data_IF_471880719907
#
_entry.id   IF_471880719907
#
_cell.length_a   1.000
_cell.length_b   1.000
_cell.length_c   1.000
_cell.angle_alpha   90.00
_cell.angle_beta   90.00
_cell.angle_gamma   90.00
#
_symmetry.space_group_name_H-M   'P 1'
#
loop_
_entity.id
_entity.type
_entity.pdbx_description
1 polymer ?
#
# COMPACT_ATOMS: atom_id res chain seq x y z
N UNK A 1 48.70 10.43 -39.80
CA UNK A 1 49.23 12.13 -39.59
C UNK A 1 48.25 12.92 -39.76
N UNK A 2 47.06 13.23 -38.35
CA UNK A 2 47.08 12.67 -36.94
C UNK A 2 45.66 12.41 -36.59
N UNK A 3 46.07 11.49 -36.02
CA UNK A 3 44.96 10.95 -34.73
C UNK A 3 43.55 11.85 -34.12
N UNK A 4 42.76 11.86 -35.01
CA UNK A 4 41.20 12.74 -33.95
C UNK A 4 40.87 11.63 -32.95
N UNK A 5 41.54 11.70 -31.97
CA UNK A 5 40.46 10.94 -30.52
C UNK A 5 39.30 12.04 -30.36
N UNK A 6 38.44 11.13 -30.87
CA UNK A 6 37.03 11.47 -30.26
C UNK A 6 36.91 10.89 -28.41
N UNK A 7 36.82 11.54 -27.85
CA UNK A 7 36.39 11.76 -26.69
C UNK A 7 35.42 11.27 -26.43
N UNK A 8 34.44 9.70 -26.09
CA UNK A 8 33.48 9.89 -25.60
C UNK A 8 33.59 10.19 -24.38
N UNK A 9 32.57 11.60 -23.79
CA UNK A 9 32.23 11.49 -22.57
C UNK A 9 31.17 11.13 -22.03
N UNK A 10 31.45 9.40 -20.84
CA UNK A 10 30.71 9.02 -20.74
C UNK A 10 29.81 9.73 -19.76
N UNK A 11 28.87 10.72 -20.01
CA UNK A 11 27.85 11.18 -18.97
C UNK A 11 27.01 9.75 -18.81
N UNK A 12 27.31 9.60 -17.16
CA UNK A 12 26.55 8.81 -16.06
C UNK A 12 25.05 9.55 -16.52
N UNK A 13 24.06 8.67 -16.94
CA UNK A 13 23.04 9.57 -16.82
C UNK A 13 22.22 9.07 -15.42
N UNK A 14 21.94 10.37 -15.41
CA UNK A 14 20.91 9.90 -13.68
C UNK A 14 19.42 8.71 -13.88
N UNK A 15 19.38 8.21 -13.08
CA UNK A 15 18.52 6.74 -12.70
C UNK A 15 17.02 7.36 -13.77
N UNK A 16 17.15 7.25 -15.11
CA UNK A 16 15.74 7.64 -15.73
C UNK A 16 14.73 6.48 -14.85
N UNK A 17 13.97 6.44 -14.63
CA UNK A 17 12.76 5.43 -14.62
C UNK A 17 12.45 4.86 -16.04
N UNK A 18 12.60 3.58 -16.40
CA UNK A 18 12.21 3.72 -17.94
C UNK A 18 10.65 3.08 -17.99
N UNK A 19 9.52 3.27 -18.46
CA UNK A 19 8.22 2.93 -19.00
C UNK A 19 8.87 1.61 -19.78
N UNK A 20 7.60 1.23 -19.79
CA UNK A 20 7.53 -0.42 -20.62
C UNK A 20 7.80 0.19 -22.03
N UNK A 21 8.59 -0.13 -22.84
CA UNK A 21 8.71 -0.50 -23.85
C UNK A 21 9.24 -1.08 -24.76
N UNK A 22 9.43 -1.11 -26.20
CA UNK A 22 9.84 -2.01 -26.98
C UNK A 22 11.56 -2.25 -27.91
N UNK A 23 12.37 -2.83 -27.40
CA UNK A 23 13.75 -2.62 -28.05
C UNK A 23 13.63 -3.96 -28.91
N UNK A 24 15.02 -3.93 -29.94
CA UNK A 24 15.00 -4.55 -30.69
C UNK A 24 16.07 -5.44 -30.03
N UNK A 25 16.19 -7.31 -29.99
CA UNK A 25 17.23 -7.91 -28.95
C UNK A 25 18.89 -7.46 -29.29
N UNK A 26 19.84 -7.84 -28.65
CA UNK A 26 21.28 -7.41 -28.61
C UNK A 26 21.98 -8.00 -29.84
N UNK A 27 22.70 -7.71 -30.64
CA UNK A 27 23.48 -8.07 -31.28
C UNK A 27 24.10 -9.68 -31.70
N UNK A 28 23.99 -10.00 -30.32
CA UNK A 28 24.62 -11.45 -30.00
C UNK A 28 23.24 -12.62 -29.29
N UNK A 29 22.44 -11.94 -29.69
CA UNK A 29 20.52 -12.37 -29.44
C UNK A 29 20.77 -12.70 -28.04
N UNK A 30 20.75 -12.17 -27.06
CA UNK A 30 20.71 -11.33 -25.98
C UNK A 30 19.49 -10.47 -25.62
N UNK A 31 19.20 -10.83 -24.67
CA UNK A 31 18.01 -9.54 -24.55
C UNK A 31 18.31 -8.17 -23.43
N UNK A 32 17.65 -7.14 -24.03
CA UNK A 32 18.32 -6.08 -23.57
C UNK A 32 18.75 -6.01 -22.09
N UNK A 33 19.08 -5.59 -21.00
CA UNK A 33 19.08 -5.16 -19.50
C UNK A 33 17.60 -4.67 -19.27
N UNK A 34 17.25 -5.34 -18.04
CA UNK A 34 15.76 -4.82 -17.35
C UNK A 34 14.67 -5.65 -18.32
N UNK A 35 14.80 -6.62 -19.24
CA UNK A 35 13.58 -7.33 -20.10
C UNK A 35 12.64 -7.76 -19.28
N UNK A 36 11.20 -7.77 -19.24
CA UNK A 36 10.57 -7.74 -18.87
C UNK A 36 10.42 -9.69 -19.16
N UNK A 37 11.10 -10.47 -17.59
CA UNK A 37 10.65 -11.89 -17.55
C UNK A 37 9.24 -12.22 -17.54
N UNK A 38 8.58 -12.75 -18.49
CA UNK A 38 7.87 -13.79 -18.23
C UNK A 38 7.50 -14.79 -17.32
N UNK A 39 8.03 -15.73 -17.24
CA UNK A 39 8.33 -16.70 -16.73
C UNK A 39 9.96 -17.72 -16.58
N UNK A 40 9.45 -19.08 -16.63
CA UNK A 40 10.71 -20.05 -16.91
C UNK A 40 10.27 -20.83 -17.38
N UNK A 41 10.90 -21.71 -18.26
CA UNK A 41 10.52 -22.91 -19.35
C UNK A 41 10.53 -24.03 -18.70
N UNK A 42 10.66 -25.33 -19.18
CA UNK A 42 10.23 -26.49 -18.45
C UNK A 42 11.84 -27.55 -18.13
N UNK A 43 13.02 -26.66 -18.48
CA UNK A 43 13.92 -27.04 -18.47
C UNK A 43 14.67 -25.50 -17.39
N UNK A 44 14.15 -24.72 -16.78
CA UNK A 44 14.22 -23.60 -15.61
C UNK A 44 15.34 -22.41 -16.33
N UNK A 45 15.09 -22.75 -17.74
CA UNK A 45 15.31 -21.21 -18.75
C UNK A 45 14.37 -20.15 -18.50
N UNK A 46 15.12 -18.77 -18.42
CA UNK A 46 14.28 -17.48 -18.12
C UNK A 46 13.53 -17.68 -19.89
N UNK A 47 12.06 -17.14 -19.88
CA UNK A 47 11.32 -16.60 -20.62
C UNK A 47 10.82 -15.07 -20.87
N UNK A 48 11.04 -14.07 -21.70
CA UNK A 48 10.67 -12.93 -21.75
C UNK A 48 9.92 -12.49 -22.34
N UNK A 49 8.58 -11.53 -22.14
CA UNK A 49 8.04 -11.23 -22.94
C UNK A 49 8.59 -10.13 -24.60
N UNK A 50 7.92 -10.64 -25.29
CA UNK A 50 8.65 -10.01 -26.76
C UNK A 50 6.94 -9.84 -27.50
N UNK A 51 7.63 -9.16 -28.80
CA UNK A 51 6.65 -9.18 -29.93
C UNK A 51 6.66 -9.40 -31.18
N UNK A 52 6.26 -9.86 -32.10
CA UNK A 52 6.27 -9.63 -33.18
C UNK A 52 5.41 -9.60 -34.53
N UNK A 53 5.65 -9.30 -35.79
CA UNK A 53 4.38 -8.76 -36.20
C UNK A 53 4.32 -10.70 -37.28
N UNK A 54 3.23 -11.20 -37.68
CA UNK A 54 2.96 -11.78 -38.16
C UNK A 54 1.61 -12.04 -38.86
N UNK A 55 1.37 -12.32 -40.29
CA UNK A 55 -0.31 -11.80 -40.77
C UNK A 55 -0.54 -10.90 -40.65
N UNK A 56 0.18 -9.62 -40.66
CA UNK A 56 -0.67 -8.53 -40.46
C UNK A 56 -0.73 -7.85 -39.20
N UNK A 57 -0.66 -8.73 -38.38
CA UNK A 57 -1.13 -8.15 -36.68
C UNK A 57 0.33 -8.41 -35.82
N UNK A 58 0.56 -7.64 -34.78
CA UNK A 58 0.82 -7.38 -33.86
C UNK A 58 0.75 -8.71 -32.62
N UNK A 59 1.87 -9.68 -32.35
CA UNK A 59 1.59 -10.81 -31.21
C UNK A 59 2.56 -10.84 -30.54
N UNK A 60 1.65 -10.85 -28.88
CA UNK A 60 3.03 -11.41 -28.10
C UNK A 60 3.64 -12.53 -28.13
N UNK A 61 4.91 -12.56 -28.09
CA UNK A 61 5.87 -13.54 -28.35
C UNK A 61 6.49 -13.77 -27.07
N UNK A 62 6.94 -15.32 -27.04
CA UNK A 62 7.75 -16.20 -26.11
C UNK A 62 9.23 -16.02 -26.60
N UNK A 63 9.99 -15.24 -25.79
CA UNK A 63 11.40 -15.24 -26.22
C UNK A 63 12.06 -16.07 -24.83
N UNK A 64 12.70 -16.98 -25.53
CA UNK A 64 14.24 -17.65 -25.13
C UNK A 64 15.39 -17.57 -25.50
N UNK A 65 16.04 -16.90 -24.58
CA UNK A 65 17.50 -16.61 -25.41
C UNK A 65 18.46 -17.28 -24.99
N UNK A 66 18.43 -18.27 -23.78
CA UNK A 66 18.86 -19.45 -24.25
C UNK A 66 19.39 -20.30 -25.64
N UNK A 67 18.41 -20.24 -26.19
CA UNK A 67 18.05 -21.04 -28.02
C UNK A 67 17.96 -20.16 -28.76
N UNK A 68 18.21 -18.72 -28.94
CA UNK A 68 18.02 -18.09 -29.20
C UNK A 68 16.78 -18.09 -30.55
N UNK A 69 15.38 -17.81 -29.44
CA UNK A 69 14.57 -18.41 -30.78
C UNK A 69 13.17 -17.31 -29.76
N UNK A 70 12.16 -16.47 -30.72
CA UNK A 70 10.91 -16.15 -30.56
C UNK A 70 10.32 -17.03 -31.15
N UNK A 71 8.94 -16.95 -30.34
CA UNK A 71 7.68 -17.78 -30.72
C UNK A 71 6.20 -17.11 -30.45
N UNK A 72 5.70 -17.08 -31.86
CA UNK A 72 4.14 -16.30 -31.84
C UNK A 72 3.33 -17.56 -31.89
N UNK A 73 2.11 -17.01 -30.89
CA UNK A 73 0.87 -18.27 -31.27
C UNK A 73 -0.16 -17.74 -32.53
N UNK A 74 -0.46 -18.57 -33.57
CA UNK A 74 -0.94 -17.33 -34.51
C UNK A 74 -2.11 -19.17 -35.19
N UNK A 75 -3.57 -18.90 -35.58
CA UNK A 75 -3.95 -20.32 -36.57
C UNK A 75 -3.85 -21.51 -35.57
N UNK A 76 -3.55 -21.57 -33.77
CA UNK A 76 -3.88 -22.94 -33.18
C UNK A 76 -1.91 -23.53 -33.71
N UNK A 77 -1.39 -22.87 -33.87
CA UNK A 77 0.51 -23.38 -34.15
C UNK A 77 0.93 -22.15 -33.43
N UNK A 78 2.51 -22.99 -32.90
CA UNK A 78 3.23 -21.88 -32.58
C UNK A 78 4.55 -21.70 -33.86
N UNK A 79 3.90 -20.49 -33.95
CA UNK A 79 5.38 -19.72 -34.97
C UNK A 79 6.69 -19.42 -34.74
N UNK A 80 7.29 -19.97 -35.23
CA UNK A 80 8.98 -19.13 -35.32
C UNK A 80 9.14 -18.25 -35.67
N UNK A 81 9.46 -17.19 -35.08
CA UNK A 81 9.73 -15.71 -35.81
C UNK A 81 11.50 -14.99 -35.22
N UNK A 82 11.78 -14.86 -36.61
CA UNK A 82 12.72 -14.06 -36.38
C UNK A 82 13.52 -12.53 -36.61
N UNK A 83 12.40 -11.47 -36.15
CA UNK A 83 12.15 -10.21 -36.12
C UNK A 83 10.84 -9.73 -35.19
N UNK A 84 11.75 -9.88 -34.17
CA UNK A 84 10.87 -9.54 -32.84
C UNK A 84 11.69 -8.24 -32.04
N UNK A 85 10.21 -7.45 -31.18
CA UNK A 85 10.85 -6.91 -29.62
C UNK A 85 11.23 -7.57 -28.71
N UNK A 86 11.60 -6.95 -28.02
CA UNK A 86 11.61 -7.04 -26.17
C UNK A 86 10.72 -6.24 -25.38
N UNK A 87 10.09 -6.34 -24.16
CA UNK A 87 9.62 -5.90 -23.34
C UNK A 87 10.30 -4.97 -22.69
N UNK A 88 11.38 -4.01 -22.06
CA UNK A 88 11.80 -3.75 -21.10
C UNK A 88 11.77 -2.75 -20.47
N UNK A 89 11.80 -2.62 -18.81
CA UNK A 89 10.87 -1.65 -18.43
C UNK A 89 10.81 -2.22 -16.81
N UNK A 90 10.69 -1.20 -15.67
CA UNK A 90 11.02 -2.25 -14.62
C UNK A 90 9.90 -1.24 -13.82
N UNK A 91 8.81 -0.95 -14.44
CA UNK A 91 7.24 -0.43 -13.84
C UNK A 91 6.08 -1.23 -14.07
N UNK A 92 5.97 -2.62 -13.80
CA UNK A 92 5.09 -3.53 -14.49
C UNK A 92 4.38 -4.56 -12.85
N UNK A 93 3.62 -5.38 -13.01
CA UNK A 93 2.92 -6.02 -12.29
C UNK A 93 2.29 -6.90 -12.89
N UNK A 94 2.22 -8.56 -12.37
CA UNK A 94 1.18 -9.28 -12.58
C UNK A 94 0.32 -9.72 -12.13
N UNK A 95 -1.07 -9.67 -12.14
CA UNK A 95 -2.48 -9.54 -11.66
C UNK A 95 -2.98 -10.68 -12.04
N UNK A 96 -3.52 -11.53 -11.26
CA UNK A 96 -4.37 -12.77 -11.77
C UNK A 96 -5.84 -12.54 -12.10
N UNK A 97 -6.56 -13.21 -12.69
CA UNK A 97 -7.39 -12.92 -14.24
C UNK A 97 -7.88 -14.66 -14.44
N UNK A 98 -9.22 -14.29 -14.90
CA UNK A 98 -9.68 -15.12 -15.45
C UNK A 98 -11.20 -14.96 -16.27
N UNK A 99 -11.49 -15.72 -17.49
CA UNK A 99 -12.61 -15.24 -18.45
C UNK A 99 -12.28 -13.98 -18.97
N UNK A 100 -11.13 -13.01 -18.85
CA UNK A 100 -11.23 -12.39 -20.42
C UNK A 100 -11.54 -10.64 -19.43
N UNK A 101 -11.44 -10.84 -17.98
CA UNK A 101 -11.76 -9.86 -17.46
C UNK A 101 -9.91 -8.86 -17.16
N UNK A 102 -10.11 -8.45 -18.42
CA UNK A 102 -8.57 -7.67 -18.85
C UNK A 102 -8.73 -6.49 -17.80
N UNK A 103 -7.76 -5.65 -17.13
CA UNK A 103 -7.81 -4.83 -16.21
C UNK A 103 -7.45 -3.61 -17.20
N UNK A 104 -8.24 -2.30 -16.69
CA UNK A 104 -8.08 -0.61 -17.48
C UNK A 104 -6.76 -1.03 -17.68
N UNK A 105 -5.43 -1.01 -16.81
CA UNK A 105 -4.48 -0.67 -16.46
C UNK A 105 -3.32 -1.88 -17.45
N UNK A 106 -4.10 -2.84 -17.61
CA UNK A 106 -3.44 -3.82 -18.57
C UNK A 106 -2.51 -3.43 -19.61
N UNK A 107 -1.37 -3.75 -20.26
CA UNK A 107 -0.39 -3.16 -21.01
C UNK A 107 -0.80 -3.71 -22.23
N UNK A 108 -1.43 -3.04 -23.07
CA UNK A 108 -1.08 -3.66 -25.03
C UNK A 108 -0.14 -3.65 -26.00
N UNK A 109 0.08 -4.97 -25.93
CA UNK A 109 1.03 -5.54 -27.19
C UNK A 109 0.99 -5.63 -27.91
N UNK A 110 -0.11 -5.21 -28.50
CA UNK A 110 -0.43 -5.61 -29.67
C UNK A 110 -1.79 -5.32 -30.72
N UNK A 111 -2.34 -5.82 -31.54
CA UNK A 111 -3.47 -5.36 -32.24
C UNK A 111 -3.74 -6.39 -33.12
N UNK A 112 -4.78 -6.97 -33.25
CA UNK A 112 -5.17 -7.96 -34.38
C UNK A 112 -5.41 -7.07 -35.53
N UNK A 113 -4.71 -7.62 -37.04
CA UNK A 113 -5.11 -7.02 -38.43
C UNK A 113 -4.44 -5.86 -38.52
N UNK A 114 -4.48 -5.35 -39.70
CA UNK A 114 -4.04 -3.89 -40.27
C UNK A 114 -4.30 -2.66 -39.33
N UNK A 115 -3.77 -2.47 -38.39
CA UNK A 115 -4.22 -0.97 -38.07
C UNK A 115 -5.63 -0.44 -37.13
N UNK A 116 -6.74 -1.52 -37.36
CA UNK A 116 -7.52 -1.21 -36.83
C UNK A 116 -8.18 -2.25 -36.00
N UNK A 117 -7.82 -3.35 -35.84
CA UNK A 117 -8.20 -4.36 -35.00
C UNK A 117 -8.05 -4.30 -33.38
N UNK A 118 -8.58 -5.45 -32.89
CA UNK A 118 -8.83 -5.47 -31.52
C UNK A 118 -7.70 -5.31 -30.78
N UNK A 119 -7.27 -4.53 -30.04
CA UNK A 119 -5.99 -4.70 -28.76
C UNK A 119 -5.74 -6.01 -28.18
N UNK A 120 -4.20 -6.80 -28.15
CA UNK A 120 -3.93 -7.53 -27.80
C UNK A 120 -3.35 -7.20 -26.27
N UNK A 121 -3.15 -8.31 -25.30
CA UNK A 121 -2.63 -7.62 -23.92
C UNK A 121 -1.94 -8.88 -23.48
N UNK A 122 -0.91 -8.69 -22.88
CA UNK A 122 -0.32 -9.40 -22.62
C UNK A 122 -0.48 -10.35 -21.39
N UNK A 123 -0.39 -11.19 -21.29
CA UNK A 123 -0.97 -12.72 -20.44
C UNK A 123 -0.03 -13.74 -20.11
N UNK A 124 0.19 -14.55 -19.08
CA UNK A 124 1.12 -15.18 -18.75
C UNK A 124 0.28 -16.84 -18.01
N UNK A 125 0.44 -17.81 -18.35
CA UNK A 125 -0.10 -19.13 -18.03
C UNK A 125 0.96 -20.21 -17.92
N UNK A 126 0.55 -21.12 -16.92
CA UNK A 126 1.06 -22.88 -16.71
C UNK A 126 0.64 -23.53 -17.55
N UNK A 127 1.12 -24.23 -18.58
CA UNK A 127 1.58 -24.95 -19.28
C UNK A 127 2.64 -25.86 -18.76
N UNK A 128 2.23 -27.41 -18.92
CA UNK A 128 2.93 -28.35 -18.61
C UNK A 128 4.82 -27.76 -18.07
N UNK A 129 4.27 -27.44 -16.83
CA UNK A 129 5.79 -27.10 -15.80
C UNK A 129 5.96 -25.97 -16.63
N UNK A 130 6.22 -25.16 -17.45
CA UNK A 130 6.23 -23.74 -18.17
C UNK A 130 5.07 -22.86 -18.10
N UNK A 131 6.02 -21.53 -17.63
CA UNK A 131 5.47 -20.79 -17.24
C UNK A 131 5.52 -19.36 -18.46
N UNK A 132 4.58 -19.37 -19.67
CA UNK A 132 4.69 -19.13 -20.78
C UNK A 132 4.20 -17.61 -21.03
N UNK A 133 4.07 -16.22 -21.74
CA UNK A 133 3.59 -15.78 -22.21
C UNK A 133 2.92 -15.83 -23.10
N UNK A 134 2.04 -14.98 -23.75
CA UNK A 134 0.86 -15.24 -24.94
C UNK A 134 0.04 -13.95 -24.57
N UNK A 135 -1.19 -14.03 -25.75
CA UNK A 135 -1.93 -12.69 -26.15
C UNK A 135 -2.99 -13.22 -25.75
N UNK A 136 -3.77 -12.39 -24.74
CA UNK A 136 -5.28 -12.42 -24.28
C UNK A 136 -5.99 -11.46 -25.08
N UNK A 137 -6.91 -12.44 -25.59
CA UNK A 137 -8.19 -11.62 -26.47
C UNK A 137 -9.58 -11.28 -25.33
N UNK A 138 -9.55 -10.34 -25.44
CA UNK A 138 -10.51 -10.27 -24.15
C UNK A 138 -12.16 -10.35 -24.98
N UNK A 139 -12.27 -10.24 -26.12
CA UNK A 139 -13.46 -10.88 -26.65
C UNK A 139 -13.55 -12.45 -26.68
N UNK A 140 -12.58 -13.58 -27.07
CA UNK A 140 -12.39 -14.62 -26.52
C UNK A 140 -12.59 -15.06 -25.05
N UNK A 141 -12.16 -14.27 -23.90
CA UNK A 141 -12.06 -14.32 -22.73
C UNK A 141 -11.10 -15.61 -22.11
N UNK A 142 -9.63 -15.46 -23.10
CA UNK A 142 -8.58 -16.39 -22.64
C UNK A 142 -7.32 -15.78 -23.32
N UNK A 143 -6.39 -16.50 -22.37
CA UNK A 143 -5.10 -16.57 -22.82
C UNK A 143 -4.79 -16.77 -24.20
N UNK A 144 -4.30 -17.13 -24.97
CA UNK A 144 -3.59 -18.32 -26.29
C UNK A 144 -1.99 -17.91 -25.92
N UNK A 145 -1.04 -19.19 -25.81
CA UNK A 145 0.30 -19.07 -25.43
C UNK A 145 0.93 -20.12 -26.18
N UNK A 146 1.76 -19.76 -27.03
CA UNK A 146 2.45 -20.97 -28.23
C UNK A 146 3.83 -21.94 -26.95
N UNK A 147 3.22 -23.12 -27.06
CA UNK A 147 4.11 -24.23 -26.98
C UNK A 147 4.19 -25.33 -27.98
N UNK A 148 5.34 -25.80 -27.81
CA UNK A 148 5.66 -27.71 -28.24
C UNK A 148 5.13 -27.74 -29.60
N UNK A 149 4.76 -26.82 -30.69
CA UNK A 149 4.40 -26.68 -32.16
C UNK A 149 2.83 -26.16 -32.28
N UNK A 150 2.21 -25.92 -30.85
CA UNK A 150 0.95 -25.87 -30.97
C UNK A 150 0.54 -24.16 -30.13
N UNK A 151 -0.34 -23.62 -30.33
CA UNK A 151 -0.89 -22.79 -29.89
C UNK A 151 -2.22 -22.94 -28.81
N UNK A 152 -2.06 -22.93 -27.54
CA UNK A 152 -2.86 -23.40 -26.36
C UNK A 152 -3.94 -22.35 -25.63
N UNK A 153 -5.09 -22.75 -25.48
CA UNK A 153 -5.92 -22.12 -25.12
C UNK A 153 -5.85 -22.17 -23.29
N UNK A 154 -5.60 -21.06 -22.64
CA UNK A 154 -5.73 -21.00 -21.01
C UNK A 154 -6.66 -19.62 -20.40
N UNK A 155 -7.34 -20.19 -19.28
CA UNK A 155 -8.77 -19.52 -18.77
C UNK A 155 -8.38 -18.97 -17.65
N UNK A 156 -6.95 -19.64 -17.11
CA UNK A 156 -6.46 -19.08 -15.58
C UNK A 156 -5.06 -18.42 -16.27
N UNK A 157 -5.41 -16.97 -15.78
CA UNK A 157 -3.44 -16.54 -16.29
C UNK A 157 -3.25 -15.53 -15.35
N UNK A 158 -2.15 -14.91 -15.61
CA UNK A 158 -1.93 -13.15 -15.52
C UNK A 158 -2.23 -12.32 -16.38
N UNK A 159 -2.38 -11.47 -15.79
CA UNK A 159 -2.20 -9.75 -17.21
C UNK A 159 -0.68 -9.15 -16.23
N UNK A 160 -0.46 -8.75 -17.67
CA UNK A 160 0.66 -7.59 -17.65
C UNK A 160 0.30 -6.09 -16.97
N UNK A 161 0.09 -5.64 -16.18
CA UNK A 161 -0.32 -4.21 -16.12
C UNK A 161 0.65 -3.34 -15.89
N UNK A 162 0.43 -2.01 -16.16
CA UNK A 162 1.98 -0.66 -16.12
C UNK A 162 1.30 -0.68 -14.29
N UNK A 163 2.57 -0.96 -13.98
CA UNK A 163 2.90 -0.65 -12.45
C UNK A 163 3.14 0.97 -12.41
N UNK A 164 2.81 1.76 -10.89
CA UNK A 164 3.17 2.68 -10.38
C UNK A 164 4.60 2.22 -9.90
N UNK A 165 5.86 3.44 -9.71
CA UNK A 165 7.29 3.16 -9.72
C UNK A 165 6.55 2.98 -8.00
N UNK A 166 7.81 1.67 -7.70
CA UNK A 166 7.60 1.27 -6.16
C UNK A 166 8.15 2.54 -5.56
N UNK A 167 9.09 3.05 -5.77
CA UNK A 167 9.66 4.54 -5.12
C UNK A 167 8.36 5.47 -4.46
N UNK A 168 7.01 5.48 -5.64
CA UNK A 168 6.08 6.50 -5.87
C UNK A 168 5.60 5.49 -4.68
N UNK A 169 5.64 4.33 -4.74
CA UNK A 169 4.72 3.42 -3.36
C UNK A 169 5.26 3.99 -2.15
N UNK A 170 6.53 4.06 -1.96
CA UNK A 170 7.54 4.18 -0.93
C UNK A 170 7.02 5.76 -0.55
N UNK A 171 7.02 6.85 -0.89
CA UNK A 171 7.05 8.34 -0.85
C UNK A 171 5.39 8.17 -0.76
N UNK A 172 4.90 7.91 -1.18
CA UNK A 172 3.29 7.99 -0.94
C UNK A 172 2.93 6.49 -0.03
N UNK A 173 3.43 5.53 0.79
CA UNK A 173 3.48 5.00 1.61
C UNK A 173 4.50 5.40 2.68
N UNK A 174 5.31 6.72 2.70
CA UNK A 174 5.79 7.51 3.68
C UNK A 174 4.83 8.66 4.23
N UNK A 175 4.40 9.20 2.89
CA UNK A 175 3.49 10.87 3.05
C UNK A 175 2.38 10.00 3.10
N UNK A 176 1.50 9.29 3.08
CA UNK A 176 0.59 8.42 3.51
C UNK A 176 0.49 8.39 5.38
N UNK A 177 1.96 8.20 6.14
CA UNK A 177 1.69 7.85 7.15
C UNK A 177 2.93 9.24 7.90
N UNK A 178 2.37 9.68 8.75
CA UNK A 178 2.70 10.95 9.22
C UNK A 178 3.72 10.81 10.48
N UNK A 179 4.53 10.25 10.12
CA UNK A 179 6.10 10.19 10.56
C UNK A 179 7.43 10.34 9.89
N UNK A 180 8.19 10.98 10.70
CA UNK A 180 9.71 11.02 9.84
C UNK A 180 10.82 10.65 11.18
N UNK A 181 12.03 10.68 10.33
CA UNK A 181 13.24 10.35 11.10
C UNK A 181 13.82 11.54 11.69
N UNK A 182 14.18 11.98 12.62
CA UNK A 182 14.63 13.12 12.78
C UNK A 182 16.23 12.98 13.50
N UNK A 183 17.24 13.16 12.30
CA UNK A 183 18.87 13.08 12.99
C UNK A 183 18.92 13.96 14.39
N UNK A 184 19.29 13.15 15.03
CA UNK A 184 19.73 13.59 16.86
C UNK A 184 20.73 13.23 17.48
N UNK A 185 21.22 13.28 18.81
CA UNK A 185 22.55 13.05 18.98
C UNK A 185 22.44 13.22 20.74
N UNK A 186 23.07 12.44 22.02
CA UNK A 186 23.13 12.71 23.32
C UNK A 186 22.64 14.08 23.94
N UNK A 187 23.29 14.77 23.19
CA UNK A 187 23.47 16.32 23.90
C UNK A 187 21.96 17.03 23.05
N UNK A 188 21.18 16.81 22.05
CA UNK A 188 20.04 17.41 21.57
C UNK A 188 19.02 16.99 22.63
N UNK A 189 18.02 18.10 22.81
CA UNK A 189 16.42 17.69 23.39
C UNK A 189 15.72 16.77 22.51
N UNK A 190 14.75 16.27 23.08
CA UNK A 190 13.79 15.24 22.43
C UNK A 190 13.43 16.28 21.22
N UNK A 191 12.95 15.64 20.29
CA UNK A 191 11.87 16.27 18.86
C UNK A 191 10.82 15.95 19.94
N UNK A 192 9.75 17.42 19.67
CA UNK A 192 7.81 17.48 19.56
C UNK A 192 7.67 16.23 18.76
N UNK A 193 6.74 15.29 19.67
CA UNK A 193 5.94 14.02 19.01
C UNK A 193 6.80 13.10 18.80
N UNK A 194 7.76 12.89 19.32
CA UNK A 194 9.18 11.78 19.59
C UNK A 194 8.41 10.14 19.88
N UNK A 195 8.10 9.63 19.18
CA UNK A 195 7.48 7.96 19.86
C UNK A 195 8.18 7.56 21.06
N UNK A 196 7.04 7.64 21.75
CA UNK A 196 7.46 7.04 23.79
C UNK A 196 7.12 5.04 23.01
N UNK A 197 8.98 4.81 24.05
CA UNK A 197 8.66 3.49 23.43
C UNK A 197 8.31 2.82 24.54
N UNK A 198 8.63 3.51 25.72
CA UNK A 198 8.78 2.60 27.11
C UNK A 198 9.15 3.51 28.19
N UNK A 199 9.20 2.97 30.05
CA UNK A 199 9.92 3.82 30.80
C UNK A 199 11.51 2.92 30.67
N UNK A 200 12.45 3.31 31.76
CA UNK A 200 13.71 2.85 32.32
C UNK A 200 13.50 1.88 33.33
N UNK A 201 14.26 1.36 33.62
CA UNK A 201 14.06 1.08 35.56
C UNK A 201 13.91 2.14 36.70
N UNK A 202 14.48 3.50 36.34
CA UNK A 202 14.12 4.40 36.97
C UNK A 202 13.04 5.40 36.84
N UNK A 203 12.52 4.96 35.87
CA UNK A 203 11.07 5.71 35.88
C UNK A 203 11.69 6.75 34.16
N UNK A 204 13.05 6.82 34.02
CA UNK A 204 13.23 7.75 32.78
C UNK A 204 12.55 7.44 31.32
N UNK A 205 12.19 8.24 30.69
CA UNK A 205 10.86 8.29 29.47
C UNK A 205 12.57 7.59 28.56
N UNK A 206 11.46 6.64 27.53
CA UNK A 206 12.30 6.03 26.35
C UNK A 206 11.73 6.14 25.31
N UNK A 207 12.31 6.46 24.29
CA UNK A 207 12.04 6.78 22.68
C UNK A 207 12.39 5.92 21.63
N UNK A 208 11.81 5.70 20.84
CA UNK A 208 12.45 4.58 19.66
C UNK A 208 13.23 5.61 18.72
N UNK A 209 14.26 5.52 18.85
CA UNK A 209 15.29 6.00 17.50
C UNK A 209 15.96 4.82 16.59
N UNK A 210 16.67 5.32 15.41
CA UNK A 210 17.41 4.11 14.69
C UNK A 210 19.18 4.60 14.57
N UNK A 211 19.87 4.13 14.57
CA UNK A 211 21.52 4.11 14.22
C UNK A 211 21.91 3.32 13.42
N UNK A 212 23.06 4.09 12.72
CA UNK A 212 24.18 2.81 11.90
C UNK A 212 24.94 2.29 12.54
N UNK A 213 25.25 0.91 12.92
CA UNK A 213 26.14 0.45 13.33
C UNK A 213 26.74 -0.84 12.28
N UNK A 214 28.32 -1.13 12.16
CA UNK A 214 29.02 -2.21 11.65
C UNK A 214 28.24 -2.40 10.09
N UNK A 215 27.64 -1.40 9.01
CA UNK A 215 26.83 -1.86 8.36
C UNK A 215 25.41 -1.60 8.32
N UNK A 216 24.78 -1.94 9.18
CA UNK A 216 23.56 -2.08 9.79
C UNK A 216 22.63 -0.61 10.22
N UNK A 217 21.41 -0.19 9.69
CA UNK A 217 20.67 0.34 10.25
C UNK A 217 19.90 -0.61 11.37
N UNK A 218 20.00 0.03 12.64
CA UNK A 218 19.20 -0.73 13.93
C UNK A 218 18.68 0.21 14.72
N UNK A 219 17.50 -0.18 15.08
CA UNK A 219 16.47 0.22 16.11
C UNK A 219 17.33 0.44 17.58
N UNK A 220 17.36 1.75 17.85
CA UNK A 220 17.86 2.11 19.10
C UNK A 220 16.74 2.21 20.29
N UNK A 221 17.54 2.56 21.51
CA UNK A 221 16.90 2.60 22.74
C UNK A 221 17.11 4.14 23.17
N UNK A 222 16.91 5.29 23.22
CA UNK A 222 17.02 6.50 23.35
C UNK A 222 16.36 6.96 24.59
N UNK A 223 17.56 7.28 25.48
CA UNK A 223 16.83 8.09 27.21
C UNK A 223 17.14 9.29 27.10
N UNK A 224 16.56 10.40 26.55
CA UNK A 224 17.42 12.14 26.95
C UNK A 224 17.41 12.36 28.44
N UNK A 225 16.95 11.93 29.06
CA UNK A 225 17.02 12.11 30.60
C UNK A 225 18.78 11.58 30.99
N UNK A 226 19.21 10.35 30.28
CA UNK A 226 20.40 9.97 30.79
C UNK A 226 21.44 10.40 29.38
N UNK A 227 20.78 11.35 28.59
CA UNK A 227 21.79 11.66 27.45
C UNK A 227 22.59 10.17 26.80
N UNK A 228 21.89 9.32 26.73
CA UNK A 228 22.53 8.10 25.66
C UNK A 228 21.09 7.40 24.70
N UNK A 229 22.01 6.68 24.20
CA UNK A 229 21.32 5.90 23.15
C UNK A 229 21.77 4.45 22.71
N UNK A 230 21.38 3.31 22.77
CA UNK A 230 22.00 2.55 22.53
C UNK A 230 21.36 1.86 21.57
N UNK A 231 21.84 0.99 20.92
CA UNK A 231 21.50 -0.46 20.09
C UNK A 231 22.03 -1.91 20.05
N UNK A 232 21.43 -2.97 20.32
CA UNK A 232 21.61 -4.20 20.27
C UNK A 232 22.43 -4.65 19.17
N UNK A 233 23.79 -4.89 19.41
CA UNK A 233 24.79 -5.82 18.44
C UNK A 233 25.72 -6.54 18.83
N UNK A 234 25.64 -8.03 18.36
CA UNK A 234 26.11 -9.24 18.37
C UNK A 234 26.84 -9.25 20.06
N UNK A 235 25.44 -9.36 20.74
CA UNK A 235 25.80 -9.72 21.92
C UNK A 235 25.84 -9.19 23.02
N UNK A 236 26.54 -7.51 22.34
CA UNK A 236 26.54 -6.16 23.33
C UNK A 236 25.33 -5.39 23.27
N UNK A 237 25.00 -4.62 24.49
CA UNK A 237 24.65 -3.42 23.98
C UNK A 237 25.75 -2.48 23.63
N UNK A 238 25.45 -1.53 22.46
CA UNK A 238 26.37 -0.52 22.24
C UNK A 238 26.00 0.90 22.26
N UNK A 239 26.39 1.84 22.71
CA UNK A 239 26.38 3.52 22.82
C UNK A 239 26.28 3.91 21.61
N UNK A 240 25.37 4.55 21.24
CA UNK A 240 25.50 4.87 20.35
C UNK A 240 25.71 6.69 20.07
N UNK A 241 26.28 7.90 19.46
CA UNK A 241 26.38 9.21 19.67
C UNK A 241 26.01 10.08 18.19
N UNK A 242 25.55 8.95 16.85
CA UNK A 242 24.66 9.72 16.26
C UNK A 242 23.67 8.25 15.78
N UNK A 243 22.09 9.43 15.99
CA UNK A 243 21.17 8.78 15.80
C UNK A 243 19.83 9.33 14.69
N UNK A 244 18.75 8.88 14.47
CA UNK A 244 17.46 9.49 14.16
C UNK A 244 16.62 9.27 15.24
N UNK A 245 15.63 9.78 15.46
CA UNK A 245 14.71 9.80 16.58
C UNK A 245 13.30 9.45 15.62
N UNK A 246 12.31 8.96 16.13
CA UNK A 246 11.13 8.40 15.08
C UNK A 246 10.33 9.36 15.79
N UNK A 247 9.58 10.26 15.06
CA UNK A 247 8.70 11.50 15.17
C UNK A 247 7.57 11.58 14.34
N UNK A 248 6.30 11.34 14.98
CA UNK A 248 5.23 11.45 14.22
C UNK A 248 3.70 10.78 15.57
N UNK A 249 2.37 10.58 14.35
CA UNK A 249 1.44 10.14 15.60
C UNK A 249 0.84 8.95 13.84
N UNK A 250 -0.31 8.13 14.92
CA UNK A 250 -0.93 7.17 14.16
C UNK A 250 -0.26 5.98 14.31
N UNK A 251 0.61 5.45 15.62
CA UNK A 251 1.45 4.05 15.92
C UNK A 251 0.54 3.50 16.99
N UNK A 252 0.47 2.21 16.88
CA UNK A 252 -0.07 1.59 18.10
C UNK A 252 0.83 0.20 18.30
N UNK A 253 0.90 -0.44 19.63
CA UNK A 253 1.69 -1.27 19.94
C UNK A 253 0.84 -2.62 19.99
N UNK A 254 1.10 -3.63 19.71
CA UNK A 254 0.70 -4.74 19.18
C UNK A 254 1.06 -5.97 19.91
N UNK A 255 0.77 -6.80 20.14
CA UNK A 255 1.58 -8.01 20.82
C UNK A 255 1.94 -9.07 20.15
N UNK A 256 2.58 -9.36 19.91
CA UNK A 256 3.44 -10.68 18.60
C UNK A 256 4.97 -11.44 19.13
N UNK A 257 4.99 -12.27 18.83
CA UNK A 257 6.20 -13.04 19.17
C UNK A 257 6.74 -13.78 17.96
N UNK A 258 7.80 -14.88 18.60
CA UNK A 258 8.30 -16.27 17.44
C UNK A 258 9.11 -15.22 15.92
N UNK A 259 9.18 -13.93 15.98
CA UNK A 259 9.62 -13.45 14.70
C UNK A 259 8.40 -13.04 13.65
N UNK A 260 7.09 -13.01 14.26
CA UNK A 260 6.00 -12.89 13.52
C UNK A 260 5.97 -10.88 13.68
N UNK A 261 5.33 -10.60 13.17
CA UNK A 261 5.28 -8.56 12.65
C UNK A 261 4.03 -9.41 11.42
N UNK A 262 3.46 -8.04 12.33
CA UNK A 262 1.94 -7.84 11.88
C UNK A 262 2.03 -6.82 10.66
N UNK A 263 0.70 -7.25 9.89
CA UNK A 263 0.64 -5.88 8.96
C UNK A 263 0.95 -4.83 9.19
N UNK A 264 1.93 -3.57 8.36
CA UNK A 264 2.04 -2.20 8.63
C UNK A 264 2.81 -2.07 9.89
N UNK A 265 4.07 -2.92 10.18
CA UNK A 265 4.50 -2.46 10.96
C UNK A 265 5.98 -1.70 10.51
N UNK A 266 6.42 -0.87 11.96
CA UNK A 266 7.51 0.42 11.49
C UNK A 266 8.47 -0.71 11.01
N UNK A 267 9.38 -0.69 9.87
CA UNK A 267 10.32 -0.68 9.39
C UNK A 267 11.47 0.29 10.02
N UNK A 268 12.24 0.17 10.85
CA UNK A 268 13.37 0.77 11.65
C UNK A 268 14.94 1.05 11.33
N UNK A 269 14.91 -0.55 10.28
CA UNK A 269 16.35 -0.62 10.15
C UNK A 269 16.76 -1.45 8.98
N UNK A 270 17.78 -2.06 8.56
CA UNK A 270 18.08 -3.15 7.71
C UNK A 270 19.69 -3.66 8.46
N UNK A 271 19.37 -4.83 8.51
CA UNK A 271 20.93 -5.74 8.55
C UNK A 271 22.00 -5.27 7.21
N UNK A 272 23.31 -5.81 7.18
CA UNK A 272 24.11 -5.29 6.02
C UNK A 272 23.70 -6.27 4.49
N UNK A 273 22.86 -7.31 4.56
CA UNK A 273 22.79 -8.39 3.75
C UNK A 273 20.86 -7.62 3.22
N UNK A 274 20.26 -6.38 3.67
CA UNK A 274 19.32 -5.91 3.26
C UNK A 274 17.76 -6.59 4.17
N UNK A 275 18.41 -7.45 4.91
CA UNK A 275 17.00 -7.83 5.40
C UNK A 275 16.41 -7.22 6.57
N UNK A 276 15.28 -6.48 6.49
CA UNK A 276 14.66 -5.81 6.90
C UNK A 276 14.39 -5.68 8.11
N UNK A 277 14.72 -4.64 9.81
CA UNK A 277 14.71 -4.77 11.03
C UNK A 277 13.38 -3.82 11.56
N UNK A 278 12.13 -4.18 12.71
CA UNK A 278 11.05 -3.91 12.67
C UNK A 278 11.51 -3.21 14.15
N UNK A 279 10.53 -2.26 14.50
CA UNK A 279 10.60 -1.79 15.99
C UNK A 279 9.81 -2.46 17.00
N UNK A 280 10.24 -3.72 17.95
CA UNK A 280 9.54 -3.53 18.65
C UNK A 280 9.84 -3.40 19.97
N UNK A 281 9.15 -4.03 20.78
CA UNK A 281 9.76 -3.47 22.80
C UNK A 281 9.02 -4.90 23.31
N UNK A 282 9.51 -5.06 24.74
CA UNK A 282 9.52 -5.87 25.79
C UNK A 282 9.65 -5.10 27.18
N UNK A 283 8.86 -6.26 27.89
CA UNK A 283 9.46 -5.92 29.76
C UNK A 283 10.66 -6.17 29.76
N UNK A 284 11.57 -6.05 30.60
CA UNK A 284 12.99 -6.53 30.89
C UNK A 284 13.36 -6.10 32.14
N UNK A 285 13.50 -6.89 33.50
CA UNK A 285 14.21 -6.43 34.31
C UNK A 285 13.61 -5.06 34.84
N UNK A 286 12.54 -4.80 34.69
CA UNK A 286 11.55 -3.78 35.50
C UNK A 286 11.15 -2.40 34.29
N UNK A 287 12.56 -2.23 33.41
CA UNK A 287 12.03 -1.87 31.63
C UNK A 287 11.43 -2.53 31.03
N UNK A 288 10.31 -1.30 30.46
CA UNK A 288 9.56 -1.41 28.97
C UNK A 288 10.47 -0.70 27.74
N UNK A 289 11.37 -1.78 27.39
CA UNK A 289 12.46 -1.07 26.47
C UNK A 289 12.26 -1.96 24.94
N UNK A 290 12.83 -0.56 23.80
CA UNK A 290 12.32 -1.18 22.44
C UNK A 290 13.96 -1.82 22.21
N UNK A 291 13.73 -2.17 20.87
CA UNK A 291 14.56 -3.12 20.18
C UNK A 291 14.80 -3.12 18.34
N UNK A 292 15.76 -4.21 17.98
CA UNK A 292 15.30 -4.55 16.76
C UNK A 292 14.48 -6.29 16.79
N UNK A 293 13.09 -5.96 15.85
CA UNK A 293 12.92 -7.80 15.69
C UNK A 293 13.40 -7.97 14.39
N UNK A 294 14.43 -9.36 14.45
CA UNK A 294 14.84 -9.97 13.62
C UNK A 294 13.80 -11.15 12.99
N UNK A 295 13.02 -11.03 12.21
CA UNK A 295 12.16 -11.82 11.90
C UNK A 295 13.31 -13.29 11.61
N UNK A 296 13.91 -13.47 10.73
CA UNK A 296 14.36 -15.20 10.42
C UNK A 296 15.52 -15.29 11.58
N UNK A 297 15.62 -14.72 12.56
CA UNK A 297 16.10 -14.88 14.12
C UNK A 297 14.68 -15.47 14.62
N UNK A 298 13.37 -15.21 14.59
CA UNK A 298 12.81 -15.43 15.67
C UNK A 298 12.37 -14.85 17.10
N UNK A 299 12.90 -13.19 17.03
CA UNK A 299 13.12 -12.83 18.10
C UNK A 299 13.54 -11.32 17.89
N UNK A 300 12.90 -10.70 19.06
CA UNK A 300 13.22 -9.44 19.36
C UNK A 300 14.63 -9.27 20.24
N UNK A 301 15.68 -8.14 19.90
CA UNK A 301 16.84 -8.17 20.80
C UNK A 301 17.47 -6.64 20.98
N UNK A 302 16.67 -6.39 21.90
CA UNK A 302 16.95 -5.45 23.27
C UNK A 302 18.36 -4.93 23.62
N UNK A 303 18.71 -3.72 23.52
CA UNK A 303 20.24 -3.31 24.03
C UNK A 303 19.58 -3.15 26.12
N UNK A 304 20.38 -3.84 26.91
CA UNK A 304 20.09 -3.90 28.36
C UNK A 304 21.30 -4.29 29.03
N UNK A 305 21.84 -3.23 30.03
CA UNK A 305 22.78 -3.82 30.86
C UNK A 305 24.11 -4.69 30.73
N UNK A 306 24.77 -4.03 29.22
CA UNK A 306 25.94 -4.27 28.66
C UNK A 306 25.48 -4.81 27.74
N UNK A 307 24.66 -6.04 27.57
CA UNK A 307 23.85 -6.96 26.48
C UNK A 307 23.07 -6.55 25.59
N UNK A 308 23.22 -8.03 24.21
CA UNK A 308 22.19 -7.82 23.77
C UNK A 308 21.05 -9.03 24.33
N UNK A 309 19.83 -8.97 24.47
CA UNK A 309 18.77 -9.75 25.42
C UNK A 309 18.06 -9.84 24.03
N UNK A 310 18.01 -11.51 23.80
CA UNK A 310 17.17 -12.51 22.94
C UNK A 310 15.31 -12.14 23.44
N UNK A 311 14.29 -12.24 23.13
CA UNK A 311 12.89 -12.32 23.52
C UNK A 311 12.38 -12.35 22.44
N UNK A 312 11.48 -13.82 22.94
CA UNK A 312 10.36 -14.43 22.01
C UNK A 312 9.12 -13.32 21.72
N UNK A 313 8.69 -12.83 23.01
CA UNK A 313 7.17 -12.61 23.36
C UNK A 313 7.32 -11.12 23.44
N UNK A 314 6.85 -9.97 22.43
CA UNK A 314 7.28 -8.75 22.77
C UNK A 314 5.73 -7.85 21.95
N UNK A 315 6.24 -6.78 21.80
CA UNK A 315 4.99 -5.76 21.18
C UNK A 315 5.74 -5.64 20.11
N UNK A 316 5.24 -4.98 18.62
CA UNK A 316 5.26 -4.53 17.71
C UNK A 316 5.06 -3.35 17.38
N UNK A 317 5.84 -2.27 17.25
CA UNK A 317 5.28 -1.06 16.68
C UNK A 317 4.78 -0.62 15.02
N UNK A 318 3.19 -0.62 15.31
CA UNK A 318 2.82 -0.58 14.25
C UNK A 318 2.25 0.59 13.64
N UNK A 319 2.08 1.19 12.25
CA UNK A 319 1.77 2.10 11.74
C UNK A 319 0.02 2.13 11.56
N UNK A 320 -0.28 2.73 12.33
CA UNK A 320 -2.33 2.43 12.44
C UNK A 320 -2.50 3.70 10.85
N UNK A 321 -2.83 3.15 9.53
CA UNK A 321 -3.70 3.84 8.61
C UNK A 321 -4.56 4.57 9.40
N UNK A 322 -4.59 6.04 9.42
CA UNK A 322 -5.71 6.83 9.97
C UNK A 322 -6.75 6.75 8.75
N UNK A 323 -7.89 6.82 9.02
CA UNK A 323 -8.72 7.07 7.86
C UNK A 323 -8.41 9.03 7.50
N UNK A 324 -8.38 8.81 6.13
CA UNK A 324 -8.04 9.96 5.65
C UNK A 324 -9.81 10.53 4.93
N UNK A 325 -9.99 11.64 5.06
CA UNK A 325 -11.16 12.74 4.09
C UNK A 325 -10.68 12.39 2.90
N UNK A 326 -11.44 12.29 1.94
CA UNK A 326 -11.07 12.79 0.68
C UNK A 326 -11.49 13.79 -0.34
N UNK A 327 -11.56 14.45 -0.85
CA UNK A 327 -12.38 15.78 -1.78
C UNK A 327 -13.49 14.44 -2.55
N UNK A 328 -14.89 14.67 -3.03
CA UNK A 328 -15.65 13.88 -3.60
C UNK A 328 -16.59 14.44 -4.19
N UNK A 329 -17.07 14.28 -5.27
CA UNK A 329 -18.34 14.76 -6.18
C UNK A 329 -19.06 13.65 -6.61
N UNK A 330 -19.89 13.80 -7.35
CA UNK A 330 -20.79 13.46 -8.36
C UNK A 330 -20.29 12.57 -9.03
N UNK A 331 -18.57 12.47 -9.67
CA UNK A 331 -18.08 11.99 -10.45
C UNK A 331 -16.89 10.99 -9.93
N UNK A 332 -16.29 11.50 -8.67
CA UNK A 332 -15.91 10.79 -7.77
C UNK A 332 -16.06 10.16 -6.38
N UNK A 333 -17.63 9.69 -6.48
CA UNK A 333 -18.57 9.55 -5.23
C UNK A 333 -17.90 7.64 -5.32
N UNK A 334 -17.26 7.24 -5.51
CA UNK A 334 -16.66 5.88 -5.74
C UNK A 334 -14.93 6.02 -5.36
N UNK A 335 -14.78 5.72 -4.70
CA UNK A 335 -13.03 5.70 -3.91
C UNK A 335 -13.04 4.54 -3.46
N UNK A 336 -11.29 3.91 -3.50
CA UNK A 336 -10.92 3.02 -2.91
C UNK A 336 -10.74 2.96 -1.58
N UNK A 337 -11.44 2.01 -0.71
CA UNK A 337 -11.17 1.71 1.08
C UNK A 337 -12.32 2.71 1.51
N UNK A 338 -13.04 3.14 0.83
CA UNK A 338 -14.07 4.09 1.92
C UNK A 338 -14.89 3.55 2.53
N UNK A 339 -14.98 3.88 3.90
CA UNK A 339 -15.23 3.63 5.19
C UNK A 339 -16.91 3.24 4.96
N UNK A 340 -17.39 1.91 5.05
CA UNK A 340 -18.98 1.55 4.70
C UNK A 340 -19.74 2.21 6.39
N UNK A 341 -20.82 3.29 6.06
CA UNK A 341 -21.89 3.90 6.52
C UNK A 341 -22.73 2.32 7.14
N UNK A 342 -23.60 2.27 5.81
CA UNK A 342 -24.55 0.89 6.04
C UNK A 342 -25.24 0.61 4.69
N UNK A 343 -26.12 0.45 4.99
CA UNK A 343 -27.10 0.54 3.49
C UNK A 343 -28.52 0.86 3.72
N UNK A 344 -28.94 1.66 2.77
CA UNK A 344 -30.44 2.61 2.75
C UNK A 344 -31.53 1.53 2.55
N UNK A 345 -32.75 2.02 2.92
CA UNK A 345 -33.80 1.08 3.11
C UNK A 345 -34.36 0.56 1.92
N UNK A 346 -33.44 1.44 0.63
CA UNK A 346 -33.52 0.56 -1.08
C UNK A 346 -32.78 -0.75 -1.48
N UNK A 347 -31.49 -0.51 -0.36
CA UNK A 347 -30.54 -1.54 -0.52
C UNK A 347 -29.07 -0.64 -1.15
N UNK A 348 -29.19 0.46 -1.43
CA UNK A 348 -28.27 1.67 -1.68
C UNK A 348 -27.18 1.40 -0.72
N UNK A 349 -25.77 1.11 -1.11
CA UNK A 349 -24.44 1.50 -0.74
C UNK A 349 -24.34 3.04 0.45
N UNK A 350 -24.64 3.25 1.69
CA UNK A 350 -24.33 4.32 2.59
C UNK A 350 -22.70 4.35 2.95
N UNK A 351 -22.01 5.28 2.58
CA UNK A 351 -20.37 5.67 3.03
C UNK A 351 -20.42 6.91 3.97
N UNK A 352 -19.51 6.98 4.89
CA UNK A 352 -19.09 7.53 5.84
C UNK A 352 -18.54 9.27 4.80
N UNK A 353 -19.18 10.09 4.79
CA UNK A 353 -18.52 11.59 4.28
C UNK A 353 -18.93 12.78 5.59
N UNK A 354 -18.30 13.81 5.29
CA UNK A 354 -18.58 15.20 5.60
C UNK A 354 -18.65 16.22 4.56
N UNK A 355 -19.84 17.42 5.12
CA UNK A 355 -19.53 18.25 4.19
C UNK A 355 -19.98 19.95 5.16
N UNK A 356 -19.54 20.48 4.53
CA UNK A 356 -19.82 22.56 5.02
C UNK A 356 -21.61 22.57 4.97
N UNK A 357 -21.47 23.14 6.09
CA UNK A 357 -23.43 23.74 5.94
C UNK A 357 -23.05 24.86 6.88
N UNK A 358 -23.75 25.91 6.76
CA UNK A 358 -23.73 27.50 7.35
C UNK A 358 -22.76 27.44 8.72
N UNK A 359 -21.77 27.21 7.92
CA UNK A 359 -19.93 27.22 9.08
C UNK A 359 -19.69 26.14 9.53
N UNK A 360 -20.74 25.39 9.76
CA UNK A 360 -20.60 23.69 10.63
C UNK A 360 -20.08 22.97 9.49
N UNK A 361 -18.74 21.88 9.79
CA UNK A 361 -18.42 21.04 9.20
C UNK A 361 -19.06 19.49 9.99
N UNK A 362 -20.01 18.71 9.03
CA UNK A 362 -21.11 17.96 9.55
C UNK A 362 -20.81 16.85 8.68
N UNK A 363 -20.78 15.33 9.76
CA UNK A 363 -20.84 14.48 8.91
C UNK A 363 -21.88 13.99 8.26
N UNK A 364 -21.43 13.09 7.28
CA UNK A 364 -22.59 12.96 6.34
C UNK A 364 -23.25 11.60 5.52
N UNK A 365 -24.24 11.48 5.39
CA UNK A 365 -24.82 10.17 4.55
C UNK A 365 -24.25 10.28 3.29
N UNK A 366 -23.55 9.57 2.67
CA UNK A 366 -23.41 9.70 0.86
C UNK A 366 -23.50 8.63 0.03
N UNK A 367 -24.72 8.92 -0.57
CA UNK A 367 -25.21 7.47 -1.10
C UNK A 367 -24.87 7.62 -3.15
N UNK A 368 -23.53 7.16 -3.51
CA UNK A 368 -22.97 7.06 -4.30
C UNK A 368 -24.08 6.81 -5.48
N UNK A 369 -24.91 5.95 -5.45
CA UNK A 369 -25.85 5.71 -6.69
C UNK A 369 -26.93 6.69 -6.64
N UNK A 370 -26.68 7.48 -5.74
CA UNK A 370 -27.82 9.06 -6.62
C UNK A 370 -26.95 9.74 -6.28
N UNK A 371 -25.63 9.90 -5.96
CA UNK A 371 -24.01 11.24 -6.15
C UNK A 371 -24.45 12.21 -5.52
N UNK A 372 -24.83 11.74 -4.00
CA UNK A 372 -25.24 12.78 -3.02
C UNK A 372 -24.82 12.40 -1.61
N UNK A 373 -24.81 13.68 -0.89
CA UNK A 373 -23.99 13.46 0.31
C UNK A 373 -25.48 14.01 1.34
N UNK A 374 -25.72 13.91 2.77
CA UNK A 374 -26.72 14.43 3.22
C UNK A 374 -26.49 14.77 4.63
N UNK A 375 -26.49 15.97 5.35
CA UNK A 375 -26.25 16.36 6.29
C UNK A 375 -27.01 16.28 7.08
N UNK A 376 -27.46 16.22 8.58
CA UNK A 376 -28.53 16.89 9.58
C UNK A 376 -28.32 17.86 9.99
N UNK A 377 -29.81 18.53 10.05
CA UNK A 377 -29.07 20.45 9.99
C UNK A 377 -30.40 20.59 10.70
N UNK A 378 -30.58 21.69 11.85
CA UNK A 378 -31.59 22.06 12.70
C UNK A 378 -33.22 21.73 11.72
N UNK A 379 -33.46 20.38 12.25
CA UNK A 379 -34.82 19.65 12.00
C UNK A 379 -34.51 19.03 10.38
N UNK A 380 -33.82 19.37 9.54
CA UNK A 380 -34.05 18.94 7.98
C UNK A 380 -32.97 18.30 7.59
N UNK A 381 -33.14 17.24 6.79
CA UNK A 381 -31.73 17.22 5.69
C UNK A 381 -31.58 17.29 4.54
N UNK A 382 -30.64 17.80 4.66
CA UNK A 382 -29.97 18.67 3.58
C UNK A 382 -28.95 18.18 2.62
N UNK A 383 -29.34 18.29 1.12
CA UNK A 383 -28.55 17.64 0.24
C UNK A 383 -27.20 18.31 0.06
N UNK A 384 -25.79 17.97 -0.65
CA UNK A 384 -24.82 18.59 -0.40
C UNK A 384 -24.06 17.71 -1.99
N UNK A 385 -23.43 18.48 -2.64
CA UNK A 385 -22.65 17.95 -3.99
C UNK A 385 -21.38 18.13 -3.65
N UNK A 386 -20.99 19.23 -3.50
CA UNK A 386 -19.50 18.87 -2.84
C UNK A 386 -19.64 18.85 -0.95
N UNK A 387 -18.43 17.48 -0.97
CA UNK A 387 -18.15 16.84 0.50
C UNK A 387 -16.95 16.16 0.67
N UNK A 388 -16.46 15.35 1.82
CA UNK A 388 -15.44 14.60 1.69
C UNK A 388 -15.82 13.30 2.02
N UNK A 389 -15.49 11.84 1.63
CA UNK A 389 -15.49 11.05 1.60
C UNK A 389 -14.58 10.37 2.51
N UNK A 390 -14.93 10.06 4.11
CA UNK A 390 -14.00 8.57 4.87
C UNK A 390 -12.97 7.89 3.78
N UNK A 391 -12.00 7.98 3.83
CA UNK A 391 -11.19 6.35 3.03
C UNK A 391 -10.75 5.95 3.73
N UNK A 392 -9.93 4.88 3.95
CA UNK A 392 -8.70 4.16 4.35
C UNK A 392 -9.14 3.86 5.75
N UNK A 393 -8.09 3.18 7.12
CA UNK A 393 -8.01 2.82 8.03
C UNK A 393 -8.13 1.45 8.26
N UNK A 394 -7.90 1.66 9.61
CA UNK A 394 -8.30 0.38 10.35
C UNK A 394 -9.56 1.25 11.52
N UNK A 395 -11.08 0.83 11.23
CA UNK A 395 -12.19 1.33 11.40
C UNK A 395 -13.22 0.40 12.38
N UNK A 396 -13.76 0.56 13.08
CA UNK A 396 -14.61 -0.91 13.45
C UNK A 396 -16.02 0.22 14.34
N UNK A 397 -17.10 -0.03 14.35
CA UNK A 397 -18.23 0.52 15.53
C UNK A 397 -18.86 -0.61 16.06
N UNK A 398 -18.67 1.13 17.29
CA UNK A 398 -18.53 0.15 19.05
C UNK A 398 -20.32 0.81 19.20
N UNK A 399 -20.80 -0.36 20.10
CA UNK A 399 -22.26 0.31 20.29
C UNK A 399 -21.84 1.84 21.57
N UNK A 400 -22.88 2.40 21.96
CA UNK A 400 -22.85 3.72 22.49
C UNK A 400 -24.24 4.61 22.37
N UNK A 401 -24.34 5.42 23.50
CA UNK A 401 -25.51 5.98 23.97
C UNK A 401 -25.20 8.07 24.37
N UNK A 402 -26.52 7.98 24.44
CA UNK A 402 -26.55 9.57 25.24
C UNK A 402 -25.32 11.06 24.86
N UNK A 403 -24.89 10.62 23.69
CA UNK A 403 -23.25 11.32 23.49
C UNK A 403 -22.18 10.89 23.40
N UNK A 404 -21.59 9.77 24.18
CA UNK A 404 -20.98 8.89 24.73
C UNK A 404 -20.11 8.99 23.47
N UNK A 405 -18.30 9.19 23.70
CA UNK A 405 -17.72 9.38 22.61
C UNK A 405 -16.70 8.72 23.29
N UNK A 406 -16.18 7.01 22.37
CA UNK A 406 -14.74 6.89 22.99
C UNK A 406 -14.02 7.34 22.72
N UNK A 407 -12.49 7.02 23.28
CA UNK A 407 -11.42 7.89 23.50
C UNK A 407 -10.75 8.29 21.58
N UNK A 408 -10.80 6.63 21.03
CA UNK A 408 -10.48 6.61 19.66
C UNK A 408 -11.54 6.85 18.37
N UNK A 409 -12.55 7.64 19.44
CA UNK A 409 -13.70 8.03 17.95
C UNK A 409 -13.23 8.70 16.64
N UNK A 410 -13.45 8.87 15.99
CA UNK A 410 -13.13 9.44 14.37
C UNK A 410 -14.03 10.56 14.27
N UNK A 411 -13.13 11.62 14.60
CA UNK A 411 -13.74 13.64 14.66
C UNK A 411 -14.31 13.46 13.34
N UNK A 412 -15.38 13.64 13.08
CA UNK A 412 -16.29 13.86 11.66
C UNK A 412 -16.25 15.00 11.28
N UNK A 413 -16.50 16.18 12.40
CA UNK A 413 -16.31 17.94 11.96
C UNK A 413 -16.29 18.35 13.15
N UNK A 414 -17.55 19.87 12.98
CA UNK A 414 -17.16 20.56 14.11
C UNK A 414 -18.33 21.62 14.13
N UNK A 415 -18.72 22.18 15.38
CA UNK A 415 -19.89 23.16 14.87
C UNK A 415 -19.01 24.58 14.38
N UNK A 416 -19.58 25.37 14.52
CA UNK A 416 -18.76 27.03 13.73
C UNK A 416 -18.28 27.72 15.14
N UNK A 417 -18.50 26.85 16.33
CA UNK A 417 -18.32 27.38 17.88
C UNK A 417 -16.98 26.53 18.04
N UNK A 418 -16.71 25.87 17.10
CA UNK A 418 -15.17 24.47 17.70
C UNK A 418 -15.79 23.78 18.19
N UNK A 419 -16.75 22.88 18.60
CA UNK A 419 -17.27 21.66 19.39
C UNK A 419 -17.28 20.44 18.26
N UNK A 420 -15.98 19.48 18.74
CA UNK A 420 -16.58 18.61 17.56
C UNK A 420 -17.79 17.59 17.62
N UNK A 421 -17.52 17.53 16.15
CA UNK A 421 -18.57 16.12 16.40
C UNK A 421 -17.94 15.35 15.41
N UNK A 422 -18.48 13.76 16.24
CA UNK A 422 -18.54 12.54 15.68
C UNK A 422 -19.02 11.56 14.94
N UNK A 423 -18.89 10.68 14.14
CA UNK A 423 -19.35 9.60 13.29
C UNK A 423 -19.95 9.33 14.04
N UNK A 424 -21.63 8.78 14.14
CA UNK A 424 -22.43 7.38 14.70
C UNK A 424 -22.80 6.80 13.31
N UNK A 425 -23.97 5.87 13.61
CA UNK A 425 -25.09 5.36 12.45
C UNK A 425 -25.68 4.35 13.87
N UNK A 426 -26.87 4.45 12.87
CA UNK A 426 -28.31 3.50 13.86
C UNK A 426 -28.83 2.95 13.04
N UNK A 427 -29.56 2.10 12.96
CA UNK A 427 -30.40 1.58 12.41
C UNK A 427 -32.22 2.48 12.68
N UNK A 428 -32.81 2.77 11.52
CA UNK A 428 -33.43 3.39 11.49
C UNK A 428 -34.81 3.56 10.08
N UNK A 429 -36.00 3.16 10.27
CA UNK A 429 -36.72 3.11 9.21
C UNK A 429 -36.10 1.63 7.70
N UNK A 430 -35.92 0.45 8.43
CA UNK A 430 -35.11 -0.04 7.79
C UNK A 430 -33.37 0.09 6.74
N UNK A 431 -33.18 1.14 7.24
CA UNK A 431 -32.05 1.74 7.29
C UNK A 431 -30.45 1.75 8.10
N UNK A 432 -29.78 1.13 7.71
CA UNK A 432 -28.22 1.36 8.59
C UNK A 432 -27.68 2.64 8.01
N UNK A 433 -27.94 3.57 9.01
CA UNK A 433 -27.38 5.12 8.10
C UNK A 433 -26.23 5.93 9.25
N UNK A 434 -25.75 6.58 8.83
CA UNK A 434 -24.90 7.48 9.48
C UNK A 434 -25.41 8.61 9.49
N UNK A 435 -24.82 9.46 10.78
CA UNK A 435 -24.81 10.94 10.94
C UNK A 435 -23.92 11.26 11.93
N UNK A 436 -23.92 12.67 12.68
CA UNK A 436 -23.31 13.49 13.35
C UNK A 436 -23.68 13.33 14.89
N UNK A 437 -22.64 12.66 15.43
CA UNK A 437 -23.01 12.37 17.24
C UNK A 437 -22.49 13.92 17.24
N UNK A 438 -23.46 14.74 18.42
CA UNK A 438 -23.08 15.86 19.03
C UNK A 438 -23.27 15.30 20.58
N UNK A 439 -21.89 15.77 21.34
CA UNK A 439 -21.36 15.27 22.50
C UNK A 439 -22.52 16.28 23.59
N UNK A 440 -22.58 17.38 23.04
CA UNK A 440 -23.65 18.50 24.30
C UNK A 440 -25.21 18.53 23.89
N UNK A 441 -25.12 18.26 23.24
CA UNK A 441 -26.84 17.69 22.99
C UNK A 441 -27.09 16.25 23.11
N UNK A 442 -26.24 15.24 23.69
CA UNK A 442 -26.42 14.13 23.79
C UNK A 442 -26.94 12.85 22.74
N UNK A 443 -26.81 13.06 21.85
CA UNK A 443 -27.18 12.53 20.29
C UNK A 443 -26.90 11.99 19.45
N UNK A 444 -26.77 11.28 18.51
CA UNK A 444 -26.43 11.35 17.65
C UNK A 444 -27.83 11.87 16.54
N UNK A 445 -27.21 12.10 15.20
CA UNK A 445 -28.79 12.93 14.44
C UNK A 445 -27.98 12.29 13.05
N UNK A 446 -29.00 11.77 12.72
CA UNK A 446 -29.19 11.60 11.27
C UNK A 446 -30.49 11.76 10.28
N UNK A 447 -29.87 12.22 9.06
CA UNK A 447 -30.61 12.61 8.30
C UNK A 447 -31.65 11.68 7.15
N UNK A 448 -32.57 11.54 7.35
CA UNK A 448 -33.72 10.37 6.53
C UNK A 448 -34.43 10.94 6.53
N UNK A 449 -35.36 10.87 5.18
CA UNK A 449 -36.64 11.55 5.24
C UNK A 449 -37.16 12.64 4.75
N UNK A 450 -35.83 13.58 4.53
CA UNK A 450 -36.34 14.80 4.74
C UNK A 450 -36.15 15.59 5.93
N UNK A 451 -35.93 14.85 6.90
CA UNK A 451 -35.79 15.15 8.29
C UNK A 451 -34.52 14.86 9.01
N UNK A 452 -34.03 15.44 10.09
CA UNK A 452 -33.03 15.65 11.12
C UNK A 452 -34.03 14.34 12.05
N UNK A 453 -33.23 13.26 12.51
CA UNK A 453 -34.07 12.41 13.46
C UNK A 453 -32.98 12.30 14.46
N UNK A 454 -33.27 12.67 15.74
CA UNK A 454 -32.75 12.75 16.91
C UNK A 454 -32.23 11.29 17.70
N UNK A 455 -31.71 10.56 17.97
CA UNK A 455 -31.13 9.44 18.46
C UNK A 455 -30.28 9.42 19.60
N UNK A 456 -31.15 8.78 20.88
CA UNK A 456 -30.21 9.49 21.94
C UNK A 456 -29.96 7.71 22.75
N UNK A 457 -30.40 6.25 22.44
CA UNK A 457 -29.84 5.47 22.56
C UNK A 457 -29.60 4.45 21.40
N UNK A 458 -28.95 2.94 21.36
CA UNK A 458 -29.01 1.97 20.38
C UNK A 458 -28.34 2.16 18.91
N UNK A 459 -27.22 3.67 19.22
CA UNK A 459 -26.43 4.13 18.17
C UNK A 459 -24.49 3.29 18.25
N UNK A 460 -23.97 3.85 16.47
CA UNK A 460 -23.07 2.93 16.77
C UNK A 460 -21.86 3.89 16.83
N UNK A 461 -20.58 4.42 17.44
CA UNK A 461 -19.73 5.58 17.11
C UNK A 461 -18.37 4.46 16.21
N UNK A 462 -18.14 5.27 15.34
CA UNK A 462 -16.86 5.09 14.40
C UNK A 462 -16.09 5.30 15.06
N UNK A 463 -14.55 4.07 15.63
CA UNK A 463 -13.63 4.31 16.56
C UNK A 463 -12.40 3.70 15.16
N UNK A 464 -11.26 4.32 15.45
CA UNK A 464 -10.08 3.60 15.02
C UNK A 464 -9.32 2.90 16.11
N UNK A 465 -8.68 1.39 15.75
CA UNK A 465 -8.25 0.31 16.22
C UNK A 465 -6.75 0.16 15.96
#
# INVERSE_FOLDING_TARGET
MDHLKVTYRIVTFSCFFLELTWLPPLQDATVPEKSVQAGTDHDGSKIYVGRAQHAGSWLVAKVIPRINKAYVGYDRAEILVTNYEVLVGDKYSWVKDENGNVPENAFIAGTTGSGNGEPLYVGRGHYERSLTPGKIHKSHGCLYIPFGGTEHEITQYEVLVKGEPEEKKKEQFEDWMNFTWVPSSPYAGIPGNAVHAGNDQDGSPIYVGRARHAGDLIVAKVIPSKQAAYVAYNMQEILVTSYEVLVGDGFSWVGSGNGHVPENAVIAGHTSNGEPLYVGRAHHDGSLTPGKIHKSHGCLYIPFGGSEVSIRTYEVLVAQMKPQWRSANASTCYQPNTISGGRDADGAEIFVGRAYHEGDLIPAKVIPSKQVAYVPYNGEEIAKYDFEMLCGGHTAWVQSSYGNVPHNAVRGGHTSSGEPLYIGRAHWAGSLTVGKIHPSHQALYIPFGGSEVPIKNNYEVLIEY
#
